data_IF_344244733999
#
_entry.id   IF_344244733999
#
_cell.length_a   1.000
_cell.length_b   1.000
_cell.length_c   1.000
_cell.angle_alpha   90.00
_cell.angle_beta   90.00
_cell.angle_gamma   90.00
#
_symmetry.space_group_name_H-M   'P 1'
#
loop_
_entity.id
_entity.type
_entity.pdbx_description
1 polymer ?
#
# COMPACT_ATOMS: atom_id res chain seq x y z
N UNK A 1 -10.96 -4.03 -12.22
CA UNK A 1 -9.79 -2.95 -11.59
C UNK A 1 -8.92 -4.00 -11.12
N UNK A 2 -7.93 -4.69 -11.50
CA UNK A 2 -6.79 -5.53 -10.83
C UNK A 2 -6.18 -5.07 -9.72
N UNK A 3 -6.09 -5.34 -8.78
CA UNK A 3 -5.43 -5.51 -7.67
C UNK A 3 -4.55 -4.56 -7.84
N UNK A 4 -3.43 -4.47 -9.10
CA UNK A 4 -2.31 -4.15 -9.28
C UNK A 4 -2.07 -3.03 -9.86
N UNK A 5 -3.13 -2.74 -10.50
CA UNK A 5 -4.13 -1.32 -11.04
C UNK A 5 -4.26 -0.69 -10.19
N UNK A 6 -4.78 -0.92 -9.06
CA UNK A 6 -5.34 -0.33 -7.36
C UNK A 6 -3.92 0.51 -7.06
N UNK A 7 -3.02 -0.58 -6.92
CA UNK A 7 -1.65 -0.34 -6.19
C UNK A 7 -1.04 0.91 -7.12
N UNK A 8 -1.03 0.82 -8.09
CA UNK A 8 -0.36 1.37 -9.22
C UNK A 8 -0.98 2.79 -9.18
N UNK A 9 -2.72 2.67 -9.18
CA UNK A 9 -3.51 3.92 -8.87
C UNK A 9 -2.82 4.67 -7.35
N UNK A 10 -2.88 4.28 -6.20
CA UNK A 10 -2.40 4.64 -4.84
C UNK A 10 -1.24 5.10 -5.06
N UNK A 11 0.03 4.46 -5.51
CA UNK A 11 1.18 4.72 -6.42
C UNK A 11 1.57 6.24 -6.37
N UNK A 12 0.80 6.64 -7.57
CA UNK A 12 0.64 7.83 -8.15
C UNK A 12 0.12 9.33 -7.79
N UNK A 13 -1.03 8.84 -6.41
CA UNK A 13 -1.66 9.82 -5.62
C UNK A 13 -0.74 10.16 -4.46
N UNK A 14 0.59 8.96 -3.64
CA UNK A 14 1.14 9.09 -3.00
C UNK A 14 2.33 10.11 -3.81
N UNK A 15 2.64 10.03 -5.23
CA UNK A 15 3.75 10.70 -5.69
C UNK A 15 3.26 11.92 -5.69
N UNK A 16 2.10 12.46 -6.05
CA UNK A 16 1.81 13.97 -6.10
C UNK A 16 1.63 14.12 -4.83
N UNK A 17 1.03 13.83 -3.63
CA UNK A 17 0.97 14.32 -2.16
C UNK A 17 2.49 14.71 -2.07
N UNK A 18 3.21 14.29 -2.60
CA UNK A 18 5.08 14.36 -2.33
C UNK A 18 5.53 15.45 -2.61
N UNK A 19 4.91 15.78 -4.31
CA UNK A 19 5.24 17.08 -5.33
C UNK A 19 4.43 18.23 -4.20
N UNK A 20 2.99 18.31 -4.02
CA UNK A 20 2.58 19.09 -3.03
C UNK A 20 3.41 19.18 -1.80
N UNK A 21 3.83 18.70 -1.08
CA UNK A 21 4.93 18.60 0.00
C UNK A 21 5.57 19.43 -0.04
N UNK A 22 6.47 18.73 -0.98
CA UNK A 22 7.93 19.28 -1.40
C UNK A 22 7.73 21.16 -2.07
N UNK A 23 7.02 21.36 -2.44
CA UNK A 23 6.60 22.58 -2.88
C UNK A 23 5.94 23.75 -2.22
N UNK A 24 5.01 22.98 -1.05
CA UNK A 24 5.22 23.70 0.64
C UNK A 24 6.16 24.32 0.98
N UNK A 25 7.42 22.90 0.90
CA UNK A 25 8.15 23.20 2.20
C UNK A 25 9.54 24.29 1.39
N UNK A 26 9.51 24.15 0.05
CA UNK A 26 10.02 25.61 -0.75
C UNK A 26 9.42 26.66 -0.38
N UNK A 27 8.33 26.83 -0.54
CA UNK A 27 7.39 27.96 -0.17
C UNK A 27 7.53 28.55 1.11
N UNK A 28 7.80 27.51 2.37
CA UNK A 28 8.03 27.94 3.99
C UNK A 28 6.23 27.81 3.99
N UNK A 29 5.35 26.99 3.26
CA UNK A 29 4.00 27.09 3.79
C UNK A 29 3.94 25.73 4.87
N UNK A 30 2.50 26.04 5.51
CA UNK A 30 1.98 24.22 6.38
C UNK A 30 1.91 22.87 5.33
N UNK A 31 2.24 22.13 5.16
CA UNK A 31 1.97 20.68 5.06
C UNK A 31 1.20 19.80 5.85
N UNK A 32 0.78 20.34 6.80
CA UNK A 32 0.33 19.23 7.71
C UNK A 32 -1.11 18.46 7.29
N UNK A 33 -1.69 19.04 6.82
CA UNK A 33 -2.94 18.63 5.99
C UNK A 33 -2.38 17.65 4.76
N UNK A 34 -1.66 18.07 3.95
CA UNK A 34 -0.74 16.75 3.16
C UNK A 34 -0.11 15.71 3.73
N UNK A 35 0.89 15.72 4.55
CA UNK A 35 1.12 15.21 5.77
C UNK A 35 0.05 13.58 5.61
N UNK A 36 -0.54 14.19 6.10
CA UNK A 36 -1.87 13.08 7.10
C UNK A 36 -2.49 12.67 5.91
N UNK A 37 -2.96 12.99 4.93
CA UNK A 37 -3.45 12.37 4.03
C UNK A 37 -2.02 11.25 3.68
N UNK A 38 -0.98 11.48 3.42
CA UNK A 38 0.02 11.01 3.03
C UNK A 38 -0.06 9.47 3.69
N UNK A 39 0.28 9.65 4.93
CA UNK A 39 -0.03 8.61 5.84
C UNK A 39 -1.23 7.77 5.87
N UNK A 40 -2.50 7.87 5.50
CA UNK A 40 -3.42 7.58 5.35
C UNK A 40 -2.98 6.65 4.51
N UNK A 41 -3.10 7.25 2.76
CA UNK A 41 -2.43 6.23 1.68
C UNK A 41 -1.66 5.22 1.87
N UNK A 42 -0.77 5.63 2.68
CA UNK A 42 0.30 4.58 3.41
C UNK A 42 0.04 3.37 4.14
N UNK A 43 -0.97 3.89 4.66
CA UNK A 43 -1.80 2.66 5.51
C UNK A 43 -2.71 1.72 4.76
N UNK A 44 -3.10 2.65 3.77
CA UNK A 44 -4.18 1.89 2.85
C UNK A 44 -3.26 0.37 1.98
N UNK A 45 -2.31 1.09 0.91
CA UNK A 45 -1.21 0.32 0.59
C UNK A 45 -0.73 -0.81 1.46
N UNK A 46 -0.55 -0.90 2.77
CA UNK A 46 0.16 -1.73 3.80
C UNK A 46 -0.80 -2.78 4.09
N UNK A 47 -2.05 -1.82 4.05
CA UNK A 47 -3.18 -3.52 4.16
C UNK A 47 -3.58 -4.21 3.22
N UNK A 48 -3.38 -3.57 2.09
CA UNK A 48 -3.54 -4.38 0.75
C UNK A 48 -2.22 -5.83 0.50
N UNK A 49 -0.99 -4.83 0.94
CA UNK A 49 0.11 -5.93 0.62
C UNK A 49 0.21 -7.10 1.93
N UNK A 50 -0.47 -6.79 2.95
CA UNK A 50 -0.34 -7.77 4.21
C UNK A 50 -1.24 -8.77 4.06
N UNK A 51 -2.68 -8.30 3.13
CA UNK A 51 -4.10 -9.54 2.90
C UNK A 51 -3.29 -10.57 2.04
N UNK A 52 -2.60 -10.13 0.90
CA UNK A 52 -1.89 -10.92 0.17
C UNK A 52 -0.98 -11.58 0.06
N UNK A 53 0.07 -11.00 1.29
CA UNK A 53 1.32 -12.18 2.00
C UNK A 53 0.31 -13.56 2.62
N UNK A 54 -0.54 -13.03 3.56
CA UNK A 54 -1.06 -13.58 4.75
C UNK A 54 -1.66 -14.67 4.04
N UNK A 55 -2.47 -14.44 2.68
CA UNK A 55 -3.02 -15.56 1.74
C UNK A 55 -2.14 -16.19 1.43
N UNK A 56 -0.99 -15.89 0.56
CA UNK A 56 0.22 -16.67 0.59
C UNK A 56 1.17 -17.35 1.41
N UNK A 57 0.84 -16.91 2.54
CA UNK A 57 1.35 -18.00 3.46
C UNK A 57 0.45 -18.74 4.11
N UNK A 58 -0.90 -18.44 4.50
CA UNK A 58 -2.00 -19.71 4.24
C UNK A 58 -1.99 -21.01 3.21
N UNK A 59 -1.78 -20.25 1.80
CA UNK A 59 -1.93 -21.25 0.98
C UNK A 59 -0.41 -22.11 1.28
N UNK A 60 0.99 -21.91 1.02
CA UNK A 60 1.75 -22.73 1.24
C UNK A 60 2.02 -23.58 2.23
N UNK A 61 1.49 -22.95 3.66
CA UNK A 61 1.43 -23.64 4.97
C UNK A 61 0.22 -24.83 4.78
N UNK A 62 -0.93 -24.81 4.38
CA UNK A 62 -1.72 -25.62 4.46
C UNK A 62 -1.87 -26.51 3.13
N UNK A 63 -1.09 -26.09 1.95
CA UNK A 63 -1.09 -27.30 0.73
C UNK A 63 0.23 -28.58 0.95
N UNK A 64 0.35 -28.32 2.04
CA UNK A 64 1.55 -29.52 2.28
C UNK A 64 1.09 -30.61 3.40
N UNK A 65 0.03 -30.83 3.51
CA UNK A 65 -0.56 -32.06 4.41
C UNK A 65 -1.57 -32.49 3.70
N UNK A 66 -2.18 -32.50 2.23
CA UNK A 66 -2.97 -33.49 1.48
C UNK A 66 -2.42 -34.31 0.62
N UNK A 67 -1.04 -34.52 0.44
CA UNK A 67 -0.18 -35.87 0.03
C UNK A 67 0.81 -36.48 0.32
N UNK A 68 -0.11 -37.44 1.43
CA UNK A 68 0.35 -38.00 2.38
C UNK A 68 -0.40 -38.91 2.99
N UNK A 69 -1.31 -39.18 2.10
CA UNK A 69 -2.48 -40.23 2.79
C UNK A 69 -3.37 -40.78 1.47
N UNK A 70 -2.57 -41.18 0.49
CA UNK A 70 -3.22 -42.13 -0.83
C UNK A 70 -2.15 -42.93 -1.07
#
# INVERSE_FOLDING_TARGET
MSQTQYLKMLEKEIQKINEKIDLKIFQGQEYKREARDHKLLLRKVRYHTRQNFAQRMIYLFFHKNISTFA
#
